data_IF_570476011040
#
_entry.id   IF_570476011040
#
_cell.length_a   1.000
_cell.length_b   1.000
_cell.length_c   1.000
_cell.angle_alpha   90.00
_cell.angle_beta   90.00
_cell.angle_gamma   90.00
#
_symmetry.space_group_name_H-M   'P 1'
#
loop_
_entity.id
_entity.type
_entity.pdbx_description
1 polymer ?
#
# COMPACT_ATOMS: atom_id res chain seq x y z
N UNK A 1 -23.70 6.54 5.44
CA UNK A 1 -22.73 5.80 5.03
C UNK A 1 -22.23 5.14 6.01
N UNK A 2 -21.39 3.74 5.40
CA UNK A 2 -20.91 3.57 6.15
C UNK A 2 -19.49 3.82 6.57
N UNK A 3 -19.66 3.20 8.33
CA UNK A 3 -18.06 4.19 8.54
C UNK A 3 -16.80 3.64 8.34
N UNK A 4 -16.57 3.06 6.70
CA UNK A 4 -15.48 2.51 6.16
C UNK A 4 -15.16 3.30 4.94
N UNK A 5 -16.20 4.19 4.25
CA UNK A 5 -16.41 5.06 3.38
C UNK A 5 -15.81 6.74 3.86
N UNK A 6 -15.31 6.89 4.70
CA UNK A 6 -15.39 8.34 5.35
C UNK A 6 -15.43 8.98 3.83
N UNK A 7 -15.64 10.62 4.04
CA UNK A 7 -14.68 11.67 3.07
C UNK A 7 -13.56 11.47 3.10
N UNK A 8 -12.48 11.28 4.13
CA UNK A 8 -11.36 11.15 4.18
C UNK A 8 -10.97 10.08 3.14
N UNK A 9 -11.47 9.09 3.11
CA UNK A 9 -10.95 7.63 2.66
C UNK A 9 -10.95 7.96 1.23
N UNK A 10 -12.53 8.58 0.56
CA UNK A 10 -12.96 9.00 -0.52
C UNK A 10 -11.91 10.33 -1.14
N UNK A 11 -11.21 11.04 -0.74
CA UNK A 11 -10.29 12.20 -0.72
C UNK A 11 -9.17 11.62 -1.82
N UNK A 12 -8.60 10.24 -0.60
CA UNK A 12 -7.03 9.57 -1.13
C UNK A 12 -7.78 8.96 -2.29
N UNK A 13 -9.01 8.56 -2.57
CA UNK A 13 -8.96 7.67 -3.96
C UNK A 13 -9.28 8.47 -4.92
N UNK A 14 -9.65 9.57 -4.66
CA UNK A 14 -9.80 11.29 -5.65
C UNK A 14 -7.63 11.47 -6.06
N UNK A 15 -7.41 11.28 -5.24
CA UNK A 15 -5.58 11.44 -5.49
C UNK A 15 -5.17 10.57 -5.63
N UNK A 16 -5.16 9.62 -6.25
CA UNK A 16 -4.27 8.60 -6.58
C UNK A 16 -3.41 8.58 -7.34
N UNK A 17 -2.42 8.57 -7.50
CA UNK A 17 -1.24 8.73 -8.17
C UNK A 17 -0.46 7.94 -9.14
N UNK A 18 0.36 8.13 -9.95
CA UNK A 18 1.58 7.21 -10.28
C UNK A 18 0.86 6.55 -11.17
N UNK A 19 -0.44 6.16 -11.67
CA UNK A 19 -1.29 4.93 -12.04
C UNK A 19 -0.42 4.70 -13.72
N UNK A 20 -0.40 3.20 -13.84
CA UNK A 20 0.31 2.91 -15.35
C UNK A 20 0.99 1.51 -14.73
N UNK A 21 2.18 1.46 -15.87
CA UNK A 21 3.22 0.92 -15.55
C UNK A 21 4.88 1.53 -15.83
N UNK A 22 5.86 1.05 -15.82
CA UNK A 22 7.32 1.45 -15.70
C UNK A 22 7.63 1.44 -17.22
N UNK A 23 8.54 1.83 -18.15
CA UNK A 23 9.13 1.26 -19.19
C UNK A 23 9.81 -0.09 -18.98
N UNK A 24 10.96 0.24 -17.96
CA UNK A 24 12.09 -0.64 -17.71
C UNK A 24 12.08 -0.69 -15.77
N UNK A 25 10.70 -1.61 -15.47
CA UNK A 25 10.73 -1.91 -13.96
C UNK A 25 11.92 -2.87 -13.65
N UNK A 26 12.92 -2.67 -12.42
CA UNK A 26 13.65 -3.62 -11.61
C UNK A 26 12.86 -4.90 -11.27
N UNK A 27 11.65 -4.44 -10.65
CA UNK A 27 10.63 -5.75 -10.49
C UNK A 27 9.27 -5.08 -10.56
N UNK A 28 8.27 -6.29 -11.10
CA UNK A 28 7.02 -6.24 -10.77
C UNK A 28 6.29 -7.35 -10.46
N UNK A 29 5.32 -6.93 -9.32
CA UNK A 29 4.29 -7.82 -9.01
C UNK A 29 3.20 -7.78 -8.70
N UNK A 30 2.11 -8.49 -8.64
CA UNK A 30 0.93 -8.49 -8.57
C UNK A 30 0.17 -9.14 -7.35
N UNK A 31 -0.83 -8.98 -6.84
CA UNK A 31 -1.47 -9.47 -5.16
C UNK A 31 -3.04 -9.26 -6.00
N UNK A 32 -3.61 -10.36 -5.90
CA UNK A 32 -5.28 -10.92 -6.15
C UNK A 32 -5.60 -11.01 -4.85
N UNK A 33 -6.93 -10.37 -4.37
CA UNK A 33 -7.75 -11.02 -3.68
C UNK A 33 -9.02 -12.08 -4.00
N UNK A 34 -9.18 -13.09 -3.80
CA UNK A 34 -9.33 -13.88 -4.06
C UNK A 34 -11.57 -13.62 -3.39
N UNK A 35 -11.37 -13.35 -2.46
CA UNK A 35 -13.01 -12.81 -1.79
C UNK A 35 -13.35 -11.69 -2.47
N UNK A 36 -12.96 -10.92 -3.00
CA UNK A 36 -13.28 -9.74 -3.58
C UNK A 36 -13.32 -9.22 -4.97
N UNK A 37 -12.41 -9.83 -5.51
CA UNK A 37 -11.45 -9.74 -6.89
C UNK A 37 -11.13 -8.33 -7.44
N UNK A 38 -10.44 -7.99 -6.00
CA UNK A 38 -9.30 -7.34 -6.41
C UNK A 38 -7.83 -7.35 -6.29
N UNK A 39 -7.57 -6.54 -7.42
CA UNK A 39 -5.93 -6.53 -8.18
C UNK A 39 -5.55 -5.87 -8.09
N UNK A 40 -4.03 -5.76 -7.65
CA UNK A 40 -2.76 -4.69 -7.93
C UNK A 40 -1.89 -4.88 -8.35
N UNK A 41 -0.86 -4.60 -9.61
CA UNK A 41 0.37 -4.55 -9.98
C UNK A 41 1.02 -3.22 -9.35
N UNK A 42 2.29 -3.93 -8.89
CA UNK A 42 3.41 -2.93 -8.75
C UNK A 42 4.45 -3.16 -9.84
N UNK A 43 4.85 -2.05 -10.18
CA UNK A 43 6.41 -1.53 -10.84
C UNK A 43 6.86 -0.85 -10.00
N UNK A 44 8.06 -1.65 -9.74
CA UNK A 44 8.96 -0.56 -8.69
C UNK A 44 11.00 -0.43 -9.43
N UNK A 45 11.39 0.98 -9.42
CA UNK A 45 12.72 0.90 -9.16
C UNK A 45 13.55 1.31 -8.03
N UNK A 46 14.69 0.64 -7.92
CA UNK A 46 15.54 0.91 -6.69
C UNK A 46 17.11 0.80 -7.18
N UNK A 47 17.01 2.09 -6.34
CA UNK A 47 18.97 2.24 -6.37
C UNK A 47 19.60 2.87 -5.45
N UNK A 48 20.49 2.12 -5.05
CA UNK A 48 21.42 2.63 -3.38
C UNK A 48 20.47 1.91 -2.25
N UNK A 49 19.58 0.73 -2.65
CA UNK A 49 18.93 0.45 -1.56
C UNK A 49 17.79 1.42 -1.19
N UNK A 50 17.00 2.45 -2.18
CA UNK A 50 16.09 3.12 -2.19
C UNK A 50 15.14 3.13 -3.17
N UNK A 51 14.22 3.58 -3.15
CA UNK A 51 12.50 3.55 -4.34
C UNK A 51 12.86 4.45 -5.08
N UNK A 52 13.19 4.51 -6.28
CA UNK A 52 13.25 5.75 -7.08
C UNK A 52 12.25 6.28 -7.67
N UNK A 53 11.92 4.86 -8.49
CA UNK A 53 10.42 4.77 -9.64
C UNK A 53 9.17 3.85 -8.94
N UNK A 54 8.07 4.56 -9.38
CA UNK A 54 7.29 3.51 -9.01
C UNK A 54 5.62 3.87 -9.83
N UNK A 55 5.30 2.85 -10.41
CA UNK A 55 3.93 2.89 -10.92
C UNK A 55 3.30 1.77 -10.31
N UNK A 56 1.46 1.67 -10.76
CA UNK A 56 0.35 0.63 -10.04
C UNK A 56 -0.44 0.77 -11.12
N UNK A 57 -1.36 -0.64 -10.92
CA UNK A 57 -2.52 -0.56 -11.53
C UNK A 57 -3.09 -1.11 -11.00
N UNK A 58 -4.68 -0.78 -10.57
CA UNK A 58 -5.13 -0.94 -9.33
C UNK A 58 -7.38 -1.15 -9.76
N UNK A 59 -7.48 -2.43 -9.26
CA UNK A 59 -8.80 -2.86 -9.72
C UNK A 59 -9.53 -3.26 -8.25
N UNK A 60 -9.80 -2.14 -7.25
CA UNK A 60 -9.88 -2.06 -5.87
C UNK A 60 -11.25 -1.88 -5.71
N UNK A 61 -11.44 -2.15 -4.20
CA UNK A 61 -12.64 -1.50 -3.65
C UNK A 61 -12.24 -0.15 -3.59
N UNK A 62 -12.98 1.09 -2.66
CA UNK A 62 -11.99 2.14 -2.24
C UNK A 62 -10.86 2.18 -1.14
N UNK A 63 -11.22 0.89 -0.35
CA UNK A 63 -10.14 0.70 0.63
C UNK A 63 -8.57 0.51 0.51
N UNK A 64 -8.66 -0.69 -0.69
CA UNK A 64 -7.75 -1.08 -1.40
C UNK A 64 -7.02 0.00 -2.44
N UNK A 65 -7.88 1.36 -2.96
CA UNK A 65 -7.60 2.24 -3.57
C UNK A 65 -7.00 3.32 -2.78
N UNK A 66 -7.21 3.51 -1.23
CA UNK A 66 -6.79 4.35 -0.28
C UNK A 66 -5.41 4.30 -0.37
N UNK A 67 -5.80 2.87 0.10
CA UNK A 67 -4.33 2.46 0.81
C UNK A 67 -3.45 2.29 -0.18
N UNK A 68 -3.36 2.05 -1.56
CA UNK A 68 -2.69 2.28 -2.86
C UNK A 68 -2.43 3.75 -2.74
N UNK A 69 -3.24 4.48 -2.61
CA UNK A 69 -2.65 6.04 -3.21
C UNK A 69 -2.01 6.63 -1.52
N UNK A 70 -2.19 6.13 -0.38
CA UNK A 70 -1.02 6.49 -0.07
C UNK A 70 0.25 5.58 -0.20
N UNK A 71 0.25 4.45 -0.80
CA UNK A 71 1.60 4.12 -1.12
C UNK A 71 2.66 4.82 -1.85
N UNK A 72 1.21 4.85 -3.40
CA UNK A 72 1.98 5.58 -4.62
C UNK A 72 2.43 7.12 -3.62
N UNK A 73 2.02 8.08 -3.00
CA UNK A 73 2.24 8.97 -2.43
C UNK A 73 3.85 9.21 -1.51
N UNK A 74 4.23 8.12 -0.53
CA UNK A 74 5.15 7.81 0.11
C UNK A 74 6.27 7.39 0.10
N UNK A 75 5.92 6.07 -0.88
CA UNK A 75 6.98 5.08 -1.17
C UNK A 75 8.09 6.01 -2.20
N UNK A 76 8.37 6.75 -3.01
CA UNK A 76 9.88 6.99 -3.24
C UNK A 76 10.81 7.44 -2.38
N UNK A 77 11.60 7.00 -2.30
CA UNK A 77 12.81 7.45 -1.34
C UNK A 77 12.71 6.52 0.01
N UNK A 78 12.05 5.44 -0.15
CA UNK A 78 11.57 4.27 0.91
C UNK A 78 12.69 3.76 1.13
N UNK A 79 13.28 3.04 2.00
CA UNK A 79 13.98 1.69 1.63
C UNK A 79 13.62 1.03 2.26
N UNK A 80 14.16 -0.26 1.63
CA UNK A 80 13.25 -1.85 1.99
C UNK A 80 12.66 -2.01 3.57
N UNK A 81 13.80 -1.84 3.83
CA UNK A 81 12.99 -1.92 5.95
C UNK A 81 12.05 -1.26 6.32
N UNK A 82 11.98 0.21 5.78
CA UNK A 82 10.73 0.86 5.92
C UNK A 82 9.54 0.54 5.46
N UNK A 83 9.47 -0.11 4.33
CA UNK A 83 8.67 -0.50 3.51
C UNK A 83 7.96 -1.93 4.66
N UNK A 84 8.55 -2.91 4.98
CA UNK A 84 8.39 -3.44 5.43
C UNK A 84 8.25 -3.75 7.08
N UNK A 85 9.12 -2.29 7.49
CA UNK A 85 7.88 -2.64 8.49
C UNK A 85 6.78 -1.36 8.57
N UNK A 86 6.31 -0.81 7.95
CA UNK A 86 5.13 -0.30 7.41
C UNK A 86 3.80 -1.83 7.29
N UNK A 87 4.58 -2.46 6.15
CA UNK A 87 3.81 -3.33 5.92
C UNK A 87 3.53 -4.06 7.44
N UNK A 88 4.57 -4.47 7.87
CA UNK A 88 4.37 -5.03 9.31
C UNK A 88 3.26 -4.27 10.08
N UNK A 89 3.23 -3.09 10.16
CA UNK A 89 1.82 -2.68 11.08
C UNK A 89 0.84 -2.53 10.64
N UNK A 90 0.93 -2.42 9.48
CA UNK A 90 -0.40 -1.97 8.88
C UNK A 90 -1.30 -3.80 9.10
N UNK A 91 -0.13 -5.01 8.76
CA UNK A 91 -0.72 -6.22 9.57
C UNK A 91 -1.50 -6.31 10.62
N UNK A 92 -0.73 -5.60 11.67
CA UNK A 92 -0.70 -5.84 12.69
C UNK A 92 -2.29 -5.01 13.01
N UNK A 93 -2.34 -3.75 12.54
CA UNK A 93 -3.08 -2.66 12.79
C UNK A 93 -4.77 -3.33 12.36
N UNK A 94 -4.93 -4.25 11.14
CA UNK A 94 -6.05 -4.94 11.01
C UNK A 94 -6.47 -5.84 11.79
N UNK A 95 -5.18 -7.11 11.75
CA UNK A 95 -5.20 -8.45 12.38
C UNK A 95 -5.15 -8.65 13.91
N UNK A 96 -4.69 -7.46 14.67
CA UNK A 96 -4.02 -7.96 15.66
C UNK A 96 -4.23 -6.75 16.80
N UNK A 97 -4.93 -5.96 16.31
CA UNK A 97 -5.43 -4.38 17.15
C UNK A 97 -4.26 -3.84 17.63
N UNK A 98 -3.13 -3.69 16.67
CA UNK A 98 -1.86 -3.08 16.82
C UNK A 98 -2.20 -1.46 16.49
N UNK A 99 -1.08 -0.67 16.88
CA UNK A 99 -0.95 0.99 16.68
C UNK A 99 -0.86 0.49 14.89
N UNK A 100 -1.50 2.00 14.67
CA UNK A 100 -1.43 2.24 12.74
C UNK A 100 0.21 2.70 12.57
N UNK A 101 1.11 2.37 11.68
CA UNK A 101 1.85 2.90 11.20
C UNK A 101 2.55 4.13 11.43
N UNK A 102 3.84 4.22 11.80
CA UNK A 102 4.57 5.84 12.26
C UNK A 102 4.88 6.21 10.48
N UNK A 103 4.83 7.44 11.02
CA UNK A 103 6.08 8.49 9.84
C UNK A 103 7.65 7.86 10.16
N UNK A 104 8.10 7.83 8.83
CA UNK A 104 9.38 7.36 8.91
C UNK A 104 10.50 8.96 9.39
N UNK A 105 11.40 8.53 9.74
CA UNK A 105 12.61 9.37 9.91
C UNK A 105 12.79 9.74 8.78
N UNK A 106 12.81 9.99 7.42
CA UNK A 106 12.75 10.03 6.18
C UNK A 106 11.75 11.67 5.73
N UNK A 107 10.78 11.71 6.39
CA UNK A 107 9.66 12.36 6.08
C UNK A 107 8.32 11.46 5.72
N UNK A 108 8.14 10.34 5.62
CA UNK A 108 7.16 9.31 4.75
C UNK A 108 6.21 9.76 6.00
N UNK A 109 4.78 10.16 5.29
CA UNK A 109 3.57 10.11 5.83
C UNK A 109 2.77 8.82 6.27
N UNK A 110 3.56 8.06 6.62
CA UNK A 110 2.12 6.79 6.89
C UNK A 110 1.76 6.54 7.50
N UNK A 111 1.22 7.38 8.52
CA UNK A 111 0.68 7.50 9.86
C UNK A 111 -0.97 7.81 9.45
N UNK A 112 -1.05 8.43 7.91
CA UNK A 112 -2.82 8.41 7.29
C UNK A 112 -3.26 7.47 7.20
N UNK A 113 -2.31 6.38 7.11
CA UNK A 113 -2.78 5.06 7.14
C UNK A 113 -3.58 4.50 8.35
N UNK A 114 -3.70 5.48 9.27
CA UNK A 114 -4.50 5.20 10.54
C UNK A 114 -6.36 5.38 10.13
N UNK A 115 -6.48 6.17 9.10
CA UNK A 115 -7.72 6.36 8.51
C UNK A 115 -8.13 4.93 7.86
N UNK A 116 -7.47 3.27 8.11
CA UNK A 116 -8.03 2.68 7.58
C UNK A 116 -8.47 1.81 8.76
N UNK A 117 -7.81 2.39 10.08
CA UNK A 117 -8.14 1.49 11.23
C UNK A 117 -9.42 0.67 11.27
N UNK A 118 -10.27 1.34 10.94
CA UNK A 118 -11.55 0.60 11.05
C UNK A 118 -12.10 -0.27 10.57
N UNK A 119 -11.07 -1.02 9.36
CA UNK A 119 -11.42 -1.80 8.15
C UNK A 119 -11.07 -3.51 9.84
N UNK A 120 -9.99 -3.24 10.30
CA UNK A 120 -10.28 -4.51 11.66
C UNK A 120 -11.51 -4.60 11.42
N UNK A 121 -12.44 -4.01 12.00
CA UNK A 121 -13.33 -5.25 12.24
C UNK A 121 -14.28 -5.75 11.14
N UNK A 122 -13.38 -5.75 9.69
CA UNK A 122 -14.38 -6.24 8.40
C UNK A 122 -13.47 -6.98 8.09
N UNK A 123 -13.48 -8.00 8.24
CA UNK A 123 -12.76 -9.21 7.84
C UNK A 123 -12.09 -9.56 6.39
N UNK A 124 -13.61 -9.29 5.92
CA UNK A 124 -13.79 -9.49 4.23
C UNK A 124 -13.15 -8.61 3.52
N UNK A 125 -12.31 -7.60 4.45
CA UNK A 125 -11.82 -6.36 3.58
C UNK A 125 -10.25 -6.57 3.70
N UNK A 126 -9.88 -7.04 4.56
CA UNK A 126 -8.53 -7.20 5.12
C UNK A 126 -7.46 -7.11 3.83
N UNK A 127 -7.91 -8.05 2.96
CA UNK A 127 -7.10 -8.56 2.15
C UNK A 127 -6.73 -7.48 1.19
N UNK A 128 -7.95 -6.73 0.78
CA UNK A 128 -8.05 -6.28 -0.75
C UNK A 128 -7.54 -4.74 0.07
N UNK A 129 -7.23 -4.36 1.15
CA UNK A 129 -6.37 -2.91 1.93
C UNK A 129 -5.09 -3.61 2.03
N UNK A 130 -4.99 -4.40 1.76
CA UNK A 130 -3.26 -5.05 2.11
C UNK A 130 -2.42 -5.84 1.04
N UNK A 131 -3.42 -5.90 -0.30
CA UNK A 131 -2.74 -6.01 -1.51
C UNK A 131 -1.84 -5.31 -2.23
N UNK A 132 -1.45 -3.84 -1.91
CA UNK A 132 -0.27 -2.55 -2.49
C UNK A 132 1.01 -3.18 -1.74
N UNK A 133 0.70 -3.68 -0.10
CA UNK A 133 1.77 -4.01 0.74
C UNK A 133 2.04 -5.15 0.17
N UNK A 134 1.75 -6.56 -0.02
CA UNK A 134 1.67 -7.53 -0.70
C UNK A 134 2.37 -7.35 -1.87
N UNK A 135 1.87 -6.70 -2.83
CA UNK A 135 2.88 -6.62 -3.83
C UNK A 135 4.60 -5.70 -3.98
N UNK A 136 4.05 -4.75 -2.79
CA UNK A 136 5.29 -4.21 -2.94
C UNK A 136 6.84 -4.91 -2.21
N UNK A 137 5.90 -5.96 -1.06
CA UNK A 137 7.07 -6.49 0.06
C UNK A 137 7.33 -7.82 -1.73
N UNK A 138 6.76 -8.19 -2.51
CA UNK A 138 6.90 -9.45 -3.43
C UNK A 138 8.14 -8.92 -4.47
N UNK A 139 8.00 -7.38 -4.65
CA UNK A 139 8.61 -6.97 -5.68
C UNK A 139 10.53 -6.66 -4.72
N UNK A 140 10.25 -6.36 -3.23
CA UNK A 140 11.20 -6.25 -2.41
C UNK A 140 12.02 -8.11 -2.53
N UNK A 141 11.38 -8.64 -2.44
CA UNK A 141 12.15 -10.14 -2.44
C UNK A 141 12.79 -10.44 -4.06
N UNK A 142 11.87 -9.86 -4.81
CA UNK A 142 12.55 -10.12 -5.97
C UNK A 142 14.14 -9.47 -6.50
N UNK A 143 14.14 -8.08 -5.89
CA UNK A 143 15.01 -7.72 -5.59
C UNK A 143 15.86 -7.68 -4.99
N UNK A 144 15.59 -9.22 -3.84
CA UNK A 144 16.80 -9.66 -2.79
C UNK A 144 17.27 -8.70 -1.71
N UNK A 145 16.76 -7.64 -1.65
CA UNK A 145 16.46 -6.54 -0.39
C UNK A 145 15.92 -6.81 0.34
#
# INVERSE_FOLDING_TARGET
MDALYTQKILALVAKIDRIGQLDAPDARASGVSKLCGSKVCVDMNMRDGIVTDFAHEIEACALGQASSAIMAREIIGATSDELRIVARDMRRMLKENGYPPQNSDRGGNWSELSLLESVRDYKNRHASTLLTFDAVEDCLVQLGV
#
